data_IF_979715619128
#
_entry.id   IF_979715619128
#
_cell.length_a   1.000
_cell.length_b   1.000
_cell.length_c   1.000
_cell.angle_alpha   90.00
_cell.angle_beta   90.00
_cell.angle_gamma   90.00
#
_symmetry.space_group_name_H-M   'P 1'
#
loop_
_entity.id
_entity.type
_entity.pdbx_description
1 polymer ?
#
# COMPACT_ATOMS: atom_id res chain seq x y z
N UNK A 1 -2.05 8.73 11.62
CA UNK A 1 -2.57 6.95 11.46
C UNK A 1 -2.63 6.72 13.15
N UNK A 2 -3.62 6.79 13.21
CA UNK A 2 -3.78 5.75 14.99
C UNK A 2 -4.54 4.56 14.69
N UNK A 3 -4.78 3.87 15.98
CA UNK A 3 -5.16 2.17 15.91
C UNK A 3 -6.81 2.77 16.01
N UNK A 4 -7.09 3.34 16.62
CA UNK A 4 -8.29 4.29 16.74
C UNK A 4 -8.90 4.86 15.35
N UNK A 5 -8.32 5.23 14.45
CA UNK A 5 -8.59 6.18 13.42
C UNK A 5 -9.05 4.86 12.40
N UNK A 6 -8.20 3.83 12.42
CA UNK A 6 -7.83 2.72 11.92
C UNK A 6 -9.19 2.14 12.25
N UNK A 7 -9.18 1.51 13.42
CA UNK A 7 -10.67 0.34 13.92
C UNK A 7 -11.86 1.02 13.49
N UNK A 8 -11.90 2.26 13.64
CA UNK A 8 -13.26 3.01 12.88
C UNK A 8 -13.47 3.09 11.23
N UNK A 9 -12.62 2.95 10.52
CA UNK A 9 -12.47 2.48 9.16
C UNK A 9 -12.81 1.00 8.65
N UNK A 10 -11.67 0.42 9.23
CA UNK A 10 -12.46 -1.02 9.55
C UNK A 10 -13.60 -1.79 9.41
N UNK A 11 -14.01 -1.00 10.82
CA UNK A 11 -15.67 -1.53 10.94
C UNK A 11 -16.75 -0.67 10.21
N UNK A 12 -16.27 0.04 9.53
CA UNK A 12 -17.37 0.83 8.38
C UNK A 12 -17.00 0.06 7.20
N UNK A 13 -16.07 -0.60 6.79
CA UNK A 13 -15.75 -1.11 5.67
C UNK A 13 -15.80 -3.03 5.57
N UNK A 14 -15.86 -3.18 6.94
CA UNK A 14 -16.44 -4.74 7.28
C UNK A 14 -17.32 -4.48 7.41
N UNK A 15 -18.65 -3.62 8.03
CA UNK A 15 -19.72 -4.21 7.87
C UNK A 15 -20.82 -3.75 6.37
N UNK A 16 -20.01 -3.01 5.51
CA UNK A 16 -20.62 -2.47 3.81
C UNK A 16 -19.57 -3.84 2.96
N UNK A 17 -18.55 -4.44 3.33
CA UNK A 17 -18.12 -5.14 1.80
C UNK A 17 -17.71 -6.30 2.67
N UNK A 18 -17.24 -6.88 3.89
CA UNK A 18 -17.16 -7.72 4.37
C UNK A 18 -15.22 -8.51 3.74
N UNK A 19 -14.17 -7.51 3.50
CA UNK A 19 -13.84 -8.20 3.03
C UNK A 19 -12.89 -9.34 3.92
N UNK A 20 -12.29 -10.42 3.21
CA UNK A 20 -11.14 -11.50 4.06
C UNK A 20 -9.94 -10.68 4.31
N UNK A 21 -9.30 -9.36 3.82
CA UNK A 21 -8.37 -8.35 4.01
C UNK A 21 -8.51 -7.37 3.86
N UNK A 22 -7.96 -6.19 4.64
CA UNK A 22 -7.95 -4.93 3.68
C UNK A 22 -6.91 -3.82 4.46
N UNK A 23 -6.76 -2.92 3.67
CA UNK A 23 -5.85 -2.05 4.33
C UNK A 23 -6.16 -0.31 4.43
N UNK A 24 -5.49 0.02 4.80
CA UNK A 24 -5.68 1.70 5.03
C UNK A 24 -4.38 2.15 4.61
N UNK A 25 -4.49 3.17 3.80
CA UNK A 25 -3.31 3.73 3.38
C UNK A 25 -3.12 5.33 3.94
N UNK A 26 -2.82 5.39 4.91
CA UNK A 26 -2.62 6.80 5.51
C UNK A 26 -1.68 7.70 5.25
N UNK A 27 -1.80 8.61 4.33
CA UNK A 27 -1.20 9.86 3.83
C UNK A 27 -0.96 11.44 4.21
N UNK A 28 0.09 11.43 4.55
CA UNK A 28 0.25 12.48 5.40
C UNK A 28 0.90 13.90 4.33
N UNK A 29 -0.35 14.41 3.48
CA UNK A 29 0.24 15.48 2.31
C UNK A 29 1.28 16.46 2.70
N UNK A 30 1.17 17.45 3.95
CA UNK A 30 2.06 18.11 4.68
C UNK A 30 3.45 17.33 4.54
N UNK A 31 3.84 16.16 4.85
CA UNK A 31 5.16 15.13 4.99
C UNK A 31 5.36 14.56 3.84
N UNK A 32 4.47 14.04 3.12
CA UNK A 32 4.84 13.17 2.29
C UNK A 32 5.20 12.15 2.69
N UNK A 33 4.24 11.60 3.65
CA UNK A 33 4.21 10.05 4.17
C UNK A 33 3.45 9.60 3.81
N UNK A 34 3.70 7.80 3.76
CA UNK A 34 2.70 6.74 3.66
C UNK A 34 3.02 5.89 4.84
N UNK A 35 1.70 5.58 5.10
CA UNK A 35 1.65 4.79 6.69
C UNK A 35 0.92 3.46 6.11
N UNK A 36 1.50 3.03 5.86
CA UNK A 36 0.13 1.97 5.38
C UNK A 36 -0.16 0.75 6.79
N UNK A 37 -1.75 0.41 6.70
CA UNK A 37 -1.91 -0.21 8.12
C UNK A 37 -2.57 -1.03 7.73
N UNK A 38 -2.66 -2.26 7.97
CA UNK A 38 -3.46 -4.03 7.14
C UNK A 38 -3.90 -4.83 8.00
N UNK A 39 -5.09 -4.99 7.98
CA UNK A 39 -6.10 -6.21 8.56
C UNK A 39 -6.08 -7.18 8.01
N UNK A 40 -6.11 -8.41 8.78
CA UNK A 40 -6.19 -10.13 8.21
C UNK A 40 -7.30 -10.35 9.05
N UNK A 41 -8.58 -10.61 8.55
CA UNK A 41 -9.73 -10.92 9.06
C UNK A 41 -9.87 -12.67 10.05
N UNK A 42 -8.94 -13.62 9.49
CA UNK A 42 -9.34 -15.16 9.85
C UNK A 42 -8.22 -15.30 10.90
N UNK A 43 -7.69 -14.29 10.92
CA UNK A 43 -6.43 -14.23 12.15
C UNK A 43 -6.58 -13.08 13.37
N UNK A 44 -7.29 -12.22 13.07
CA UNK A 44 -7.74 -11.20 13.42
C UNK A 44 -6.88 -10.09 13.82
N UNK A 45 -5.53 -9.52 13.00
CA UNK A 45 -4.33 -9.48 12.79
C UNK A 45 -4.60 -7.55 12.72
N UNK A 46 -3.79 -6.77 13.01
CA UNK A 46 -3.42 -5.50 12.84
C UNK A 46 -2.13 -5.36 12.56
N UNK A 47 -1.69 -4.98 11.70
CA UNK A 47 -0.21 -4.11 11.25
C UNK A 47 0.17 -2.96 11.01
N UNK A 48 0.87 -2.42 11.54
CA UNK A 48 1.13 -1.27 10.91
C UNK A 48 2.53 -1.37 10.15
N UNK A 49 2.47 -1.51 8.71
CA UNK A 49 3.48 -2.08 8.12
C UNK A 49 4.58 -1.15 7.82
N UNK A 50 6.10 -1.41 7.44
CA UNK A 50 7.25 -0.53 6.94
C UNK A 50 7.08 0.31 5.62
N UNK A 51 6.30 -0.93 4.75
CA UNK A 51 6.23 -0.47 3.77
C UNK A 51 5.30 -1.24 2.91
N UNK A 52 4.49 -1.27 2.28
CA UNK A 52 3.16 -2.02 1.69
C UNK A 52 3.60 -1.52 0.11
N UNK A 53 4.03 -2.65 -0.86
CA UNK A 53 3.71 -2.23 -2.85
C UNK A 53 2.52 -1.84 -3.13
N UNK A 54 1.41 -2.87 -2.60
CA UNK A 54 0.42 -2.96 -3.06
C UNK A 54 -0.34 -1.81 -2.81
N UNK A 55 -0.71 -1.22 -1.28
CA UNK A 55 -0.75 -0.05 -1.29
C UNK A 55 -0.44 1.01 -1.92
N UNK A 56 1.09 1.08 -1.64
CA UNK A 56 1.60 2.00 -2.71
C UNK A 56 1.26 2.38 -4.32
N UNK A 57 0.94 0.91 -4.81
CA UNK A 57 0.16 0.97 -6.38
C UNK A 57 -1.07 1.43 -6.07
N UNK A 58 -2.07 0.92 -5.33
CA UNK A 58 -3.37 2.03 -5.14
C UNK A 58 -3.47 2.99 -4.42
N UNK A 59 -2.51 4.16 -3.92
CA UNK A 59 -2.14 5.26 -3.46
C UNK A 59 -1.80 6.31 -5.42
N UNK A 60 -0.79 5.66 -5.81
CA UNK A 60 -0.21 6.39 -6.98
C UNK A 60 -1.59 6.04 -7.57
N UNK A 61 -2.71 5.28 -8.11
CA UNK A 61 -3.59 5.06 -9.09
C UNK A 61 -4.54 5.79 -8.61
N UNK A 62 -5.09 6.32 -7.59
CA UNK A 62 -5.75 7.54 -6.44
C UNK A 62 -5.36 8.96 -7.36
N UNK A 63 -3.61 9.13 -7.16
CA UNK A 63 -2.86 10.37 -7.28
C UNK A 63 -3.42 10.60 -8.87
N UNK A 64 -3.21 9.50 -10.03
CA UNK A 64 -3.40 10.08 -11.11
C UNK A 64 -4.82 10.03 -11.34
N UNK A 65 -5.50 9.67 -10.74
CA UNK A 65 -7.12 9.21 -11.14
C UNK A 65 -7.87 10.28 -12.43
N UNK A 66 -7.67 11.53 -11.94
CA UNK A 66 -8.02 12.74 -12.72
C UNK A 66 -7.07 12.57 -14.23
N UNK A 67 -6.13 11.72 -14.53
CA UNK A 67 -5.47 12.21 -15.70
C UNK A 67 -5.71 11.47 -16.58
N UNK A 68 -5.66 11.64 -18.15
CA UNK A 68 -5.90 11.15 -19.29
C UNK A 68 -4.92 9.98 -20.13
N UNK A 69 -3.78 10.40 -20.02
CA UNK A 69 -3.08 9.98 -20.76
C UNK A 69 -1.22 10.21 -20.07
N UNK A 70 -0.58 9.62 -20.30
CA UNK A 70 0.94 9.81 -19.80
C UNK A 70 1.45 8.81 -18.37
N UNK A 71 2.87 9.14 -18.48
CA UNK A 71 3.14 8.72 -17.54
C UNK A 71 3.70 9.61 -16.18
N UNK A 72 3.41 8.46 -15.06
CA UNK A 72 3.43 9.37 -13.89
C UNK A 72 4.07 8.98 -12.63
N UNK A 73 4.45 9.35 -12.11
CA UNK A 73 5.63 8.47 -11.09
C UNK A 73 5.51 10.23 -9.73
N UNK A 74 5.33 8.80 -8.78
CA UNK A 74 5.24 9.32 -7.01
C UNK A 74 6.15 8.76 -6.50
N UNK A 75 7.10 9.39 -5.73
CA UNK A 75 7.81 8.89 -4.73
C UNK A 75 7.29 8.84 -3.19
N UNK A 76 7.15 7.72 -2.49
CA UNK A 76 6.40 7.20 -1.52
C UNK A 76 7.41 6.96 -0.39
N UNK A 77 7.90 7.87 0.32
CA UNK A 77 8.13 7.58 1.74
C UNK A 77 7.43 6.72 2.57
N UNK A 78 7.86 6.18 3.44
CA UNK A 78 6.94 5.61 4.40
C UNK A 78 7.84 4.72 5.36
N UNK A 79 7.84 3.96 6.40
CA UNK A 79 8.03 4.31 7.67
C UNK A 79 9.95 3.17 7.59
N UNK A 80 9.65 2.32 6.81
CA UNK A 80 10.83 1.69 6.53
C UNK A 80 11.82 1.80 5.42
N UNK A 81 10.95 2.43 4.42
CA UNK A 81 11.33 2.96 3.31
C UNK A 81 10.76 3.76 2.21
N UNK A 82 11.17 4.07 1.12
CA UNK A 82 10.83 4.95 0.25
C UNK A 82 10.58 3.54 -1.02
N UNK A 83 9.32 3.95 -1.38
CA UNK A 83 9.12 2.98 -2.67
C UNK A 83 8.58 4.20 -3.82
N UNK A 84 8.84 3.87 -5.25
CA UNK A 84 8.33 4.96 -6.06
C UNK A 84 7.55 4.22 -6.83
N UNK A 85 6.37 4.76 -7.23
CA UNK A 85 5.23 3.99 -8.04
C UNK A 85 5.21 4.94 -9.34
N UNK A 86 4.81 4.21 -10.29
CA UNK A 86 4.89 4.33 -11.87
C UNK A 86 3.76 4.02 -12.46
N UNK A 87 2.54 4.71 -13.02
CA UNK A 87 1.40 4.89 -13.41
C UNK A 87 1.66 5.08 -15.21
N UNK A 88 1.04 3.99 -15.96
CA UNK A 88 0.96 4.64 -17.19
C UNK A 88 -0.28 4.69 -17.38
N UNK A 89 -0.97 5.58 -18.13
CA UNK A 89 -2.24 5.84 -18.32
C UNK A 89 -2.35 6.24 -19.49
N UNK A 90 -3.57 5.84 -20.50
CA UNK A 90 -4.23 6.13 -21.84
C UNK A 90 -5.49 6.05 -22.23
N UNK A 91 -6.13 6.92 -22.42
CA UNK A 91 -7.30 7.42 -22.96
C UNK A 91 -8.37 7.07 -21.44
N UNK A 92 -7.54 7.31 -20.61
CA UNK A 92 -8.65 7.57 -18.85
C UNK A 92 -8.59 6.81 -18.53
N UNK A 93 -7.95 5.31 -19.03
CA UNK A 93 -7.42 4.25 -18.44
C UNK A 93 -5.87 3.64 -17.84
N UNK A 94 -6.04 2.91 -16.18
CA UNK A 94 -4.66 2.75 -16.43
C UNK A 94 -4.34 1.79 -17.08
N UNK A 95 -2.90 1.55 -17.15
CA UNK A 95 -2.64 0.33 -17.93
C UNK A 95 -1.69 -0.28 -17.38
N UNK A 96 -0.51 0.18 -16.83
CA UNK A 96 0.05 -0.27 -15.79
C UNK A 96 0.45 0.54 -14.47
N UNK A 97 0.91 -0.37 -13.73
CA UNK A 97 2.25 0.53 -12.64
C UNK A 97 2.62 -0.24 -11.85
N UNK A 98 3.80 0.18 -11.77
CA UNK A 98 5.41 -0.17 -11.34
C UNK A 98 5.95 -0.02 -10.21
N UNK A 99 6.24 -0.65 -9.29
CA UNK A 99 7.10 -0.24 -7.79
C UNK A 99 8.37 -0.01 -7.90
N UNK A 100 8.89 0.37 -7.72
CA UNK A 100 10.64 0.86 -7.82
C UNK A 100 11.23 0.53 -5.88
N UNK A 101 12.03 -0.11 -5.68
CA UNK A 101 12.25 0.16 -4.42
C UNK A 101 14.00 -0.21 -3.99
N UNK A 102 14.72 -0.05 -2.72
CA UNK A 102 15.51 -0.33 -2.46
C UNK A 102 15.73 -1.83 -2.02
N UNK A 103 16.48 -2.90 -2.60
CA UNK A 103 16.66 -4.08 -2.11
C UNK A 103 17.63 -4.61 -1.57
N UNK A 104 17.87 -5.10 -0.23
CA UNK A 104 18.87 -5.37 0.48
C UNK A 104 19.14 -6.93 0.25
N UNK A 105 19.83 -7.75 -0.25
CA UNK A 105 19.81 -9.32 -0.06
C UNK A 105 20.29 -9.75 1.47
N UNK A 106 19.43 -10.60 1.63
CA UNK A 106 20.16 -10.78 3.41
C UNK A 106 21.22 -12.10 2.88
N UNK A 107 21.54 -12.74 4.20
CA UNK A 107 22.42 -14.26 3.85
C UNK A 107 21.59 -15.13 3.56
N UNK A 108 21.97 -16.25 2.39
CA UNK A 108 21.12 -17.28 2.44
C UNK A 108 21.46 -18.17 3.57
N UNK A 109 19.98 -18.89 3.63
CA UNK A 109 20.21 -19.59 4.97
C UNK A 109 19.05 -20.68 4.43
N UNK A 110 19.45 -22.00 4.66
CA UNK A 110 18.68 -23.16 4.78
C UNK A 110 18.39 -23.26 5.46
N UNK A 111 16.60 -23.66 5.41
CA UNK A 111 15.32 -23.70 5.97
C UNK A 111 15.15 -25.37 6.44
N UNK A 112 14.49 -26.27 7.45
CA UNK A 112 14.28 -27.56 7.17
C UNK A 112 12.52 -27.37 7.59
N UNK A 113 11.58 -27.70 6.42
CA UNK A 113 10.64 -27.84 6.83
C UNK A 113 9.71 -29.22 6.62
N UNK A 114 9.32 -29.44 7.96
CA UNK A 114 8.58 -30.35 8.26
C UNK A 114 6.78 -30.68 7.82
N UNK A 115 7.42 -31.70 6.99
CA UNK A 115 5.70 -31.52 6.51
C UNK A 115 4.60 -32.86 7.18
#
# INVERSE_FOLDING_TARGET
PTRENFDVIRDYINGKFDPPAMGVMFYDTARNVLTPVVYVKDVDTTYFEGSCGSGSTAVAAAFCQEERSGTFSFTLPQPAGTLTATCEKADGVLKAVYIEGPVQLGDVRQVEILI
#
